data_IF_126326466926
#
_entry.id   IF_126326466926
#
_cell.length_a   1.000
_cell.length_b   1.000
_cell.length_c   1.000
_cell.angle_alpha   90.00
_cell.angle_beta   90.00
_cell.angle_gamma   90.00
#
_symmetry.space_group_name_H-M   'P 1'
#
loop_
_entity.id
_entity.type
_entity.pdbx_description
1 polymer ?
#
# COMPACT_ATOMS: atom_id res chain seq x y z
N UNK A 1 -8.83 21.63 18.94
CA UNK A 1 -7.32 21.73 18.95
C UNK A 1 -7.01 21.26 20.23
N UNK A 2 -6.42 19.89 20.45
CA UNK A 2 -5.81 19.06 21.21
C UNK A 2 -4.78 20.50 22.43
N UNK A 3 -4.89 20.21 23.19
CA UNK A 3 -4.41 21.44 24.17
C UNK A 3 -2.34 20.34 23.84
N UNK A 4 -1.23 21.74 23.87
CA UNK A 4 -0.18 21.05 24.06
C UNK A 4 0.18 19.97 24.90
N UNK A 5 -0.50 20.82 26.69
CA UNK A 5 -0.50 20.20 27.51
C UNK A 5 -0.55 18.09 27.70
N UNK A 6 -1.85 18.71 27.14
CA UNK A 6 -2.44 17.36 26.58
C UNK A 6 -1.49 16.34 26.38
N UNK A 7 -0.63 16.70 24.80
CA UNK A 7 -0.30 16.20 24.19
C UNK A 7 0.89 15.20 25.11
N UNK A 8 1.73 16.08 25.38
CA UNK A 8 2.86 15.85 26.06
C UNK A 8 2.19 14.57 27.22
N UNK A 9 1.37 14.98 28.22
CA UNK A 9 0.68 14.22 29.08
C UNK A 9 1.10 12.59 28.25
N UNK A 10 0.44 12.73 27.36
CA UNK A 10 -0.22 11.35 26.37
C UNK A 10 1.30 10.90 26.17
N UNK A 11 2.31 11.72 25.34
CA UNK A 11 3.75 11.20 25.33
C UNK A 11 4.40 10.73 25.89
N UNK A 12 4.22 11.02 27.20
CA UNK A 12 4.95 10.56 28.65
C UNK A 12 4.31 8.97 28.92
N UNK A 13 3.02 9.32 28.76
CA UNK A 13 2.39 7.57 29.12
C UNK A 13 2.59 6.21 27.78
N UNK A 14 2.56 6.69 26.26
CA UNK A 14 3.55 5.85 25.72
C UNK A 14 5.00 5.65 25.57
N UNK A 15 5.66 7.04 26.58
CA UNK A 15 7.33 5.91 26.57
C UNK A 15 7.30 5.09 27.78
N UNK A 16 6.29 5.74 28.86
CA UNK A 16 6.50 4.52 30.43
C UNK A 16 5.79 3.03 29.59
N UNK A 17 4.61 3.01 28.86
CA UNK A 17 4.50 1.45 28.05
C UNK A 17 5.12 1.44 27.58
N UNK A 18 5.80 1.95 26.48
CA UNK A 18 7.15 1.79 25.41
C UNK A 18 8.08 0.68 26.41
N UNK A 19 8.73 1.20 27.81
CA UNK A 19 10.07 0.97 28.61
C UNK A 19 9.15 -0.19 28.94
N UNK A 20 7.70 -0.48 29.51
CA UNK A 20 7.37 -1.65 30.33
C UNK A 20 7.10 -3.05 29.55
N UNK A 21 6.95 -2.55 27.90
CA UNK A 21 6.66 -3.63 26.75
C UNK A 21 7.23 -5.13 26.98
N UNK A 22 6.61 -5.80 26.92
CA UNK A 22 7.08 -7.21 27.36
C UNK A 22 7.80 -7.56 25.73
N UNK A 23 6.75 -6.87 24.76
CA UNK A 23 7.55 -7.65 23.08
C UNK A 23 7.85 -6.42 22.41
N UNK A 24 8.57 -6.31 21.45
CA UNK A 24 9.34 -5.60 20.44
C UNK A 24 7.90 -4.69 19.77
N UNK A 25 7.38 -5.46 19.42
CA UNK A 25 5.83 -5.48 18.91
C UNK A 25 5.18 -4.20 19.25
N UNK A 26 4.66 -4.45 20.85
CA UNK A 26 3.99 -3.65 21.70
C UNK A 26 4.81 -1.94 21.66
N UNK A 27 6.58 -2.82 22.01
CA UNK A 27 7.66 -1.27 21.81
C UNK A 27 7.17 -0.40 20.85
N UNK A 28 7.55 -0.88 19.29
CA UNK A 28 7.31 -0.19 17.66
C UNK A 28 5.82 0.63 18.11
N UNK A 29 4.74 -0.05 18.38
CA UNK A 29 3.40 0.78 18.53
C UNK A 29 3.71 1.85 19.56
N UNK A 30 3.92 1.62 20.60
CA UNK A 30 3.75 2.88 21.37
C UNK A 30 5.11 4.14 20.96
N UNK A 31 5.87 3.77 20.39
CA UNK A 31 7.00 4.54 19.66
C UNK A 31 6.50 5.09 18.55
N UNK A 32 5.37 4.28 17.58
CA UNK A 32 4.62 4.99 16.40
C UNK A 32 3.41 6.35 16.97
N UNK A 33 3.03 5.35 18.00
CA UNK A 33 1.83 6.86 19.35
C UNK A 33 2.40 7.98 19.17
N UNK A 34 4.05 7.60 19.95
CA UNK A 34 4.55 9.35 20.30
C UNK A 34 5.10 10.01 19.13
N UNK A 35 5.32 9.00 17.71
CA UNK A 35 5.63 9.63 16.85
C UNK A 35 4.14 10.76 16.01
N UNK A 36 3.38 10.04 15.95
CA UNK A 36 2.00 10.37 15.33
C UNK A 36 1.34 11.45 16.44
N UNK A 37 1.28 11.64 18.05
CA UNK A 37 1.48 12.82 18.65
C UNK A 37 2.52 13.87 18.50
N UNK A 38 3.86 14.06 17.97
CA UNK A 38 4.11 14.86 17.34
C UNK A 38 4.20 15.74 16.58
N UNK A 39 3.43 14.74 15.54
CA UNK A 39 3.15 15.49 14.13
C UNK A 39 1.63 16.13 14.20
N UNK A 40 0.96 15.57 14.99
CA UNK A 40 0.15 16.52 15.67
C UNK A 40 -0.08 17.84 16.45
N UNK A 41 0.83 17.96 17.20
CA UNK A 41 1.17 19.04 17.89
C UNK A 41 2.27 19.97 17.08
N UNK A 42 3.19 19.55 16.14
CA UNK A 42 3.96 20.28 14.91
C UNK A 42 2.87 21.15 14.33
N UNK A 43 1.81 20.67 14.16
CA UNK A 43 0.55 20.90 13.20
C UNK A 43 1.16 20.50 11.65
N UNK A 44 2.34 19.14 11.60
CA UNK A 44 1.94 18.48 10.44
C UNK A 44 1.37 17.48 9.74
N UNK A 45 0.61 18.22 9.04
CA UNK A 45 -0.66 17.39 8.71
C UNK A 45 0.16 15.92 8.11
N UNK A 46 -0.06 14.90 7.78
CA UNK A 46 0.41 13.86 7.50
C UNK A 46 0.75 13.93 6.26
N UNK A 47 2.28 14.13 6.01
CA UNK A 47 1.76 13.83 4.26
C UNK A 47 2.10 12.63 4.48
N UNK A 48 1.31 12.88 3.52
CA UNK A 48 0.99 11.06 3.22
C UNK A 48 2.16 11.15 2.20
N UNK A 49 3.20 10.32 2.12
CA UNK A 49 4.28 9.93 1.25
C UNK A 49 3.70 8.72 0.22
N UNK A 50 2.71 8.78 -0.39
CA UNK A 50 1.86 7.73 -1.40
C UNK A 50 3.56 7.36 -1.72
N UNK A 51 3.82 5.87 -1.63
CA UNK A 51 4.87 5.37 -2.39
C UNK A 51 4.81 5.84 -4.16
N UNK A 52 6.03 6.78 -4.14
CA UNK A 52 6.03 6.63 -5.63
C UNK A 52 6.23 5.74 -6.63
N UNK A 53 4.90 5.65 -6.75
CA UNK A 53 4.72 4.60 -8.43
C UNK A 53 5.81 4.54 -9.50
N UNK A 54 6.67 4.54 -9.15
CA UNK A 54 7.39 4.66 -10.42
C UNK A 54 7.16 3.64 -11.90
N UNK A 55 6.33 4.10 -12.98
CA UNK A 55 6.03 3.71 -13.94
C UNK A 55 7.44 2.51 -14.68
N UNK A 56 6.91 1.57 -14.90
CA UNK A 56 7.84 0.12 -15.03
C UNK A 56 7.57 0.62 -16.57
N UNK A 57 8.78 0.75 -17.17
CA UNK A 57 8.56 0.57 -18.28
C UNK A 57 8.76 -0.50 -19.23
N UNK A 58 7.37 -0.93 -20.26
CA UNK A 58 6.69 -1.78 -20.56
C UNK A 58 8.29 -2.41 -21.34
N UNK A 59 9.21 -2.83 -21.56
CA UNK A 59 10.08 -3.55 -22.57
C UNK A 59 9.39 -4.20 -23.72
N UNK A 60 8.97 -3.68 -24.53
CA UNK A 60 8.01 -4.56 -25.57
C UNK A 60 9.19 -5.49 -26.42
N UNK A 61 9.51 -7.02 -26.26
CA UNK A 61 10.72 -7.32 -27.09
C UNK A 61 9.92 -7.10 -28.77
N UNK A 62 11.28 -6.64 -29.39
CA UNK A 62 11.20 -6.06 -30.77
C UNK A 62 11.45 -8.04 -31.19
N UNK A 63 10.27 -8.03 -32.15
CA UNK A 63 10.83 -9.76 -32.60
C UNK A 63 10.76 -9.40 -33.99
N UNK A 64 12.38 -9.46 -34.21
CA UNK A 64 13.10 -9.77 -35.50
C UNK A 64 12.42 -10.54 -36.31
N UNK A 65 11.39 -10.21 -37.37
CA UNK A 65 10.86 -11.09 -38.32
C UNK A 65 11.53 -10.76 -39.60
N UNK A 66 11.86 -11.68 -40.43
CA UNK A 66 12.59 -11.89 -41.77
C UNK A 66 11.49 -11.48 -42.48
N UNK A 67 11.97 -10.37 -43.50
CA UNK A 67 11.24 -10.10 -45.15
C UNK A 67 10.41 -11.39 -45.65
N UNK A 68 9.38 -10.67 -45.73
CA UNK A 68 8.05 -10.91 -46.91
C UNK A 68 7.20 -10.48 -47.16
N UNK A 69 7.05 -10.07 -48.38
CA UNK A 69 5.88 -9.06 -48.94
C UNK A 69 4.67 -9.55 -48.97
N UNK A 70 3.63 -8.44 -48.66
CA UNK A 70 2.08 -8.59 -48.53
C UNK A 70 1.35 -7.89 -48.03
N UNK A 71 0.86 -7.22 -48.66
CA UNK A 71 -0.55 -6.45 -48.73
C UNK A 71 -1.27 -6.38 -47.80
N UNK A 72 -1.77 -5.30 -47.24
CA UNK A 72 -2.78 -4.84 -46.37
C UNK A 72 -3.91 -5.73 -45.83
N UNK A 73 -4.29 -6.20 -44.29
CA UNK A 73 -5.50 -6.29 -44.11
C UNK A 73 -5.28 -6.49 -42.46
N UNK A 74 -6.19 -5.24 -42.23
CA UNK A 74 -6.49 -5.21 -40.51
C UNK A 74 -7.88 -6.32 -40.40
N UNK A 75 -7.48 -7.47 -39.76
CA UNK A 75 -8.98 -8.50 -39.04
C UNK A 75 -8.07 -8.84 -37.77
N UNK A 76 -9.25 -9.10 -36.64
CA UNK A 76 -9.05 -9.58 -35.35
C UNK A 76 -9.09 -10.75 -35.31
N UNK A 77 -8.44 -11.15 -34.86
CA UNK A 77 -8.28 -12.87 -34.39
C UNK A 77 -8.76 -12.49 -32.64
N UNK A 78 -9.23 -12.66 -32.10
CA UNK A 78 -9.45 -13.33 -30.61
C UNK A 78 -9.22 -14.65 -30.62
N UNK A 79 -7.91 -14.88 -29.18
CA UNK A 79 -7.78 -15.64 -28.70
C UNK A 79 -8.57 -16.05 -27.29
N UNK A 80 -8.66 -17.06 -26.62
CA UNK A 80 -10.07 -17.42 -26.29
C UNK A 80 -10.39 -16.63 -24.57
N UNK A 81 -11.44 -16.97 -24.55
CA UNK A 81 -11.78 -17.34 -23.32
C UNK A 81 -11.63 -18.42 -22.41
N UNK A 82 -9.97 -18.39 -21.88
CA UNK A 82 -10.29 -19.26 -20.41
C UNK A 82 -11.14 -19.26 -19.48
N UNK A 83 -12.17 -19.76 -19.33
CA UNK A 83 -13.12 -19.99 -18.35
C UNK A 83 -12.23 -20.58 -16.90
N UNK A 84 -11.30 -20.00 -16.32
CA UNK A 84 -10.90 -20.07 -14.47
C UNK A 84 -12.28 -20.08 -14.58
N UNK A 85 -12.59 -21.30 -13.84
CA UNK A 85 -13.96 -21.35 -12.91
C UNK A 85 -13.81 -20.95 -11.59
N UNK A 86 -14.59 -19.54 -11.36
CA UNK A 86 -14.78 -18.96 -10.52
C UNK A 86 -15.23 -19.56 -9.54
N UNK A 87 -13.88 -20.04 -8.26
CA UNK A 87 -14.24 -20.33 -7.09
C UNK A 87 -15.36 -19.27 -6.43
N UNK A 88 -16.40 -20.19 -6.62
CA UNK A 88 -17.42 -19.85 -5.57
C UNK A 88 -17.28 -20.00 -4.33
N UNK A 89 -17.19 -18.91 -3.61
CA UNK A 89 -17.05 -18.15 -2.60
C UNK A 89 -18.32 -18.27 -2.33
N UNK A 90 -18.35 -19.27 -1.51
CA UNK A 90 -19.46 -19.80 -0.59
C UNK A 90 -19.03 -18.52 0.64
N UNK A 91 -19.40 -17.50 0.68
CA UNK A 91 -19.83 -16.61 2.05
C UNK A 91 -20.02 -17.46 3.24
N UNK A 92 -18.93 -17.58 4.28
CA UNK A 92 -19.23 -18.75 5.58
C UNK A 92 -19.55 -17.99 6.44
N UNK A 93 -19.87 -16.32 6.26
CA UNK A 93 -20.45 -15.39 7.06
C UNK A 93 -21.77 -15.02 6.83
N UNK A 94 -22.87 -15.53 7.48
CA UNK A 94 -24.12 -15.07 7.42
C UNK A 94 -24.32 -14.80 9.05
N UNK A 95 -24.94 -13.58 9.00
CA UNK A 95 -25.11 -12.71 9.92
C UNK A 95 -26.23 -13.53 11.12
#
# INVERSE_FOLDING_TARGET
MVPIERILEEMERQMCEARNASGEAQRREALAAVRSLADVALGDRPVSRMPEVKPVPLSVPHATMPNTQGTAQAAPVVPPRQEEDGANGHSIFDF
#
